data_IF_494354139241
#
_entry.id   IF_494354139241
#
_cell.length_a   1.000
_cell.length_b   1.000
_cell.length_c   1.000
_cell.angle_alpha   90.00
_cell.angle_beta   90.00
_cell.angle_gamma   90.00
#
_symmetry.space_group_name_H-M   'P 1'
#
loop_
_entity.id
_entity.type
_entity.pdbx_description
1 polymer ?
#
# COMPACT_ATOMS: atom_id res chain seq x y z
N UNK A 1 -0.90 -14.03 -20.85
CA UNK A 1 -1.75 -13.65 -19.69
C UNK A 1 -0.86 -12.49 -18.96
N UNK A 2 -1.74 -11.72 -18.21
CA UNK A 2 -0.55 -11.43 -17.81
C UNK A 2 -1.58 -11.44 -16.04
N UNK A 3 0.03 -11.89 -15.34
CA UNK A 3 -0.05 -12.45 -14.04
C UNK A 3 0.66 -10.99 -12.90
N UNK A 4 0.47 -9.98 -14.00
CA UNK A 4 1.03 -8.82 -13.09
C UNK A 4 0.51 -8.45 -11.76
N UNK A 5 1.37 -8.46 -10.64
CA UNK A 5 0.89 -8.28 -9.41
C UNK A 5 0.48 -6.61 -9.54
N UNK A 6 -0.39 -6.49 -8.75
CA UNK A 6 -1.18 -5.02 -8.79
C UNK A 6 -0.97 -4.61 -7.35
N UNK A 7 -0.59 -3.28 -7.51
CA UNK A 7 -0.13 -2.70 -6.11
C UNK A 7 -1.18 -0.86 -5.86
N UNK A 8 -1.31 -0.96 -5.12
CA UNK A 8 -2.31 0.31 -5.00
C UNK A 8 -1.44 1.36 -3.78
N UNK A 9 -0.97 2.43 -4.71
CA UNK A 9 -0.15 3.28 -3.72
C UNK A 9 -0.86 4.48 -3.46
N UNK A 10 -1.27 4.98 -1.83
CA UNK A 10 -1.67 5.95 -1.33
C UNK A 10 -0.75 7.21 -0.77
N UNK A 11 -1.32 8.18 -1.84
CA UNK A 11 -0.21 9.74 -1.03
C UNK A 11 -1.02 10.47 -1.92
N UNK A 12 -1.26 11.26 -1.03
CA UNK A 12 -1.56 13.17 -1.52
C UNK A 12 -0.71 13.94 -2.28
N UNK A 13 0.57 13.68 -2.40
CA UNK A 13 1.39 14.42 -3.35
C UNK A 13 1.32 13.91 -4.69
N UNK A 14 0.95 14.03 -5.77
CA UNK A 14 0.91 14.06 -7.31
C UNK A 14 2.02 13.63 -8.02
N UNK A 15 3.34 14.56 -7.39
CA UNK A 15 4.71 14.60 -7.65
C UNK A 15 5.64 13.03 -7.36
N UNK A 16 4.97 12.54 -6.10
CA UNK A 16 5.49 11.28 -5.57
C UNK A 16 4.78 10.20 -6.46
N UNK A 17 3.27 10.19 -6.49
CA UNK A 17 2.92 9.25 -7.43
C UNK A 17 3.19 8.93 -8.45
N UNK A 18 3.58 9.96 -9.28
CA UNK A 18 4.09 10.29 -10.51
C UNK A 18 5.18 9.01 -10.71
N UNK A 19 6.39 9.71 -10.07
CA UNK A 19 7.27 8.90 -9.56
C UNK A 19 7.18 7.91 -8.95
N UNK A 20 6.38 6.95 -8.02
CA UNK A 20 6.09 5.94 -7.66
C UNK A 20 5.48 5.13 -9.09
N UNK A 21 4.71 5.69 -9.92
CA UNK A 21 4.61 4.81 -10.98
C UNK A 21 5.61 4.41 -11.83
N UNK A 22 6.11 5.54 -12.14
CA UNK A 22 7.66 5.13 -12.98
C UNK A 22 8.51 4.32 -12.68
N UNK A 23 8.50 3.90 -11.30
CA UNK A 23 9.93 2.93 -11.03
C UNK A 23 9.24 1.60 -10.69
N UNK A 24 7.77 1.89 -10.73
CA UNK A 24 7.48 0.56 -10.39
C UNK A 24 6.30 0.03 -11.49
N UNK A 25 5.99 0.50 -12.56
CA UNK A 25 5.48 -0.06 -13.16
C UNK A 25 5.99 -1.25 -14.14
N UNK A 26 7.65 -1.10 -13.87
CA UNK A 26 8.14 -2.57 -15.19
C UNK A 26 7.85 -4.02 -13.75
N UNK A 27 7.66 -3.95 -12.66
CA UNK A 27 7.39 -5.17 -11.99
C UNK A 27 5.99 -4.84 -11.46
N UNK A 28 4.96 -4.07 -11.12
CA UNK A 28 4.09 -4.15 -10.98
C UNK A 28 3.10 -3.51 -11.68
N UNK A 29 1.53 -4.09 -11.41
CA UNK A 29 0.31 -2.78 -12.11
C UNK A 29 0.34 -2.31 -11.15
N UNK A 30 0.61 -0.95 -11.23
CA UNK A 30 0.12 0.33 -10.20
C UNK A 30 -1.19 1.23 -10.76
N UNK A 31 -1.68 1.06 -9.05
CA UNK A 31 -3.00 1.73 -9.23
C UNK A 31 -2.96 3.08 -7.90
N UNK A 32 -3.13 4.12 -8.16
CA UNK A 32 -2.84 5.46 -7.38
C UNK A 32 -3.94 6.03 -6.79
N UNK A 33 -3.80 6.40 -5.83
CA UNK A 33 -5.08 7.11 -5.16
C UNK A 33 -4.56 8.65 -4.03
N UNK A 34 -5.44 9.43 -4.20
CA UNK A 34 -4.85 10.58 -3.02
C UNK A 34 -4.99 11.16 -1.73
N UNK A 35 -6.15 9.87 -1.40
CA UNK A 35 -6.65 10.41 -0.36
C UNK A 35 -7.08 8.71 0.37
N UNK A 36 -7.66 9.16 1.90
CA UNK A 36 -8.07 7.47 2.11
C UNK A 36 -9.49 7.37 1.88
N UNK A 37 -10.60 7.98 1.62
CA UNK A 37 -11.60 7.96 1.41
C UNK A 37 -11.89 7.11 0.13
N UNK A 38 -10.84 7.21 -0.79
CA UNK A 38 -10.47 6.70 -2.30
C UNK A 38 -9.72 5.52 -2.40
N UNK A 39 -9.02 5.08 -1.20
CA UNK A 39 -8.14 3.90 -0.55
C UNK A 39 -8.95 3.26 -0.85
N UNK A 40 -10.02 3.40 0.48
CA UNK A 40 -11.22 2.45 1.05
C UNK A 40 -11.62 2.27 -0.17
N UNK A 41 -12.38 3.07 -0.79
CA UNK A 41 -13.58 2.86 -1.59
C UNK A 41 -12.55 2.11 -3.01
N UNK A 42 -11.19 2.10 -3.41
CA UNK A 42 -10.99 1.18 -4.68
C UNK A 42 -10.79 -0.20 -3.40
N UNK A 43 -10.63 0.01 -2.31
CA UNK A 43 -10.11 -1.49 -1.86
C UNK A 43 -11.64 -2.14 -1.50
N UNK A 44 -12.47 -1.60 -1.00
CA UNK A 44 -13.72 -2.02 -1.34
C UNK A 44 -15.07 -2.22 -2.39
N UNK A 45 -13.89 -1.64 -3.51
CA UNK A 45 -14.56 -1.92 -4.57
C UNK A 45 -15.85 -1.01 -4.76
N UNK A 46 -16.26 0.18 -4.17
CA UNK A 46 -17.23 0.72 -4.21
C UNK A 46 -17.12 2.20 -4.89
N UNK A 47 -18.15 2.77 -5.29
CA UNK A 47 -18.09 4.25 -6.45
C UNK A 47 -17.11 5.11 -5.94
N UNK A 48 -15.76 5.61 -6.61
CA UNK A 48 -15.77 5.46 -7.91
C UNK A 48 -15.12 4.25 -8.61
N UNK A 49 -14.74 3.08 -7.53
CA UNK A 49 -13.96 2.19 -8.28
C UNK A 49 -14.30 0.62 -8.08
N UNK A 50 -15.80 0.57 -8.71
CA UNK A 50 -16.74 -1.04 -8.81
C UNK A 50 -15.95 -2.01 -9.34
N UNK A 51 -15.22 -1.55 -10.04
CA UNK A 51 -14.28 -2.51 -11.09
C UNK A 51 -12.53 -2.47 -10.72
N UNK A 52 -13.07 -2.06 -9.73
CA UNK A 52 -10.79 -1.81 -9.15
C UNK A 52 -10.46 -3.15 -8.88
N UNK A 53 -9.41 -4.24 -9.32
CA UNK A 53 -8.01 -4.99 -8.84
C UNK A 53 -8.41 -5.04 -7.73
N UNK A 54 -8.65 -6.09 -6.87
CA UNK A 54 -7.71 -6.17 -5.39
C UNK A 54 -6.16 -6.18 -5.49
N UNK A 55 -5.79 -5.58 -4.55
CA UNK A 55 -4.01 -5.30 -5.14
C UNK A 55 -3.74 -6.23 -4.26
N UNK A 56 -2.51 -6.78 -4.51
CA UNK A 56 -1.65 -7.84 -3.49
C UNK A 56 -1.20 -7.36 -2.68
N UNK A 57 -0.96 -5.67 -2.47
CA UNK A 57 -0.24 -5.43 -1.42
C UNK A 57 -0.64 -3.54 -1.48
N UNK A 58 -0.05 -3.08 -0.22
CA UNK A 58 -0.68 -1.80 -0.53
C UNK A 58 0.43 -0.30 -0.01
N UNK A 59 0.80 0.18 -0.76
CA UNK A 59 2.07 1.35 0.24
C UNK A 59 0.98 2.62 0.41
N UNK A 60 0.86 2.87 1.58
CA UNK A 60 0.16 3.77 2.19
C UNK A 60 0.71 5.05 3.28
N UNK A 61 0.49 6.39 2.59
CA UNK A 61 1.34 7.20 3.27
C UNK A 61 0.63 7.37 4.88
N UNK A 62 1.36 7.52 5.29
CA UNK A 62 0.95 8.22 7.01
C UNK A 62 -0.29 8.78 7.25
N UNK A 63 0.47 10.31 6.49
CA UNK A 63 -0.49 11.41 7.01
C UNK A 63 -0.96 11.35 5.45
N UNK A 64 -2.37 11.46 5.51
CA UNK A 64 -3.41 12.05 4.12
C UNK A 64 -4.28 13.13 4.58
N UNK A 65 -4.80 13.85 3.71
CA UNK A 65 -5.50 14.95 4.24
C UNK A 65 -6.92 14.60 5.11
N UNK A 66 -7.26 13.31 4.67
CA UNK A 66 -8.73 12.94 4.97
C UNK A 66 -8.50 11.78 6.46
N UNK A 67 -7.37 11.44 6.82
CA UNK A 67 -7.38 10.16 7.52
C UNK A 67 -5.87 9.65 7.28
N UNK A 68 -5.52 9.04 8.81
CA UNK A 68 -4.06 8.43 9.18
C UNK A 68 -3.95 6.95 8.69
N UNK A 69 -2.96 6.67 8.50
CA UNK A 69 -2.50 5.42 7.91
C UNK A 69 -3.84 4.51 9.14
N UNK A 70 -3.13 4.45 10.57
CA UNK A 70 -3.83 3.85 11.40
C UNK A 70 -5.54 3.62 11.58
N UNK A 71 -6.52 4.78 10.72
CA UNK A 71 -7.18 4.96 10.56
C UNK A 71 -7.90 3.86 9.64
N UNK A 72 -7.27 3.83 8.45
CA UNK A 72 -7.74 3.35 7.09
C UNK A 72 -7.33 1.54 8.04
N UNK A 73 -6.14 1.25 8.14
CA UNK A 73 -6.01 -0.13 8.47
C UNK A 73 -7.00 -0.82 9.47
N UNK A 74 -7.60 0.71 10.74
CA UNK A 74 -8.11 -0.41 11.60
C UNK A 74 -9.36 -0.80 10.22
N UNK A 75 -10.20 -0.05 9.56
CA UNK A 75 -11.24 -0.57 8.64
C UNK A 75 -10.81 -1.50 7.79
N UNK A 76 -9.92 -1.88 7.52
CA UNK A 76 -9.54 -3.24 7.07
C UNK A 76 -9.46 -3.97 7.28
N UNK A 77 -9.17 -4.12 9.02
CA UNK A 77 -9.38 -4.80 9.81
C UNK A 77 -10.31 -5.87 9.83
N UNK A 78 -11.77 -5.18 9.69
CA UNK A 78 -12.81 -5.37 9.70
C UNK A 78 -13.47 -6.06 8.56
N UNK A 79 -12.57 -6.27 7.65
CA UNK A 79 -12.82 -7.00 6.82
C UNK A 79 -12.05 -8.72 6.74
N UNK A 80 -12.65 -9.95 6.89
CA UNK A 80 -11.59 -11.02 6.59
C UNK A 80 -10.86 -10.93 5.04
N UNK A 81 -11.58 -10.83 3.90
CA UNK A 81 -10.45 -10.53 3.17
C UNK A 81 -9.27 -9.23 3.09
N UNK A 82 -10.05 -8.12 3.12
CA UNK A 82 -8.64 -6.88 3.35
C UNK A 82 -8.08 -6.56 4.39
N UNK A 83 -8.22 -7.46 5.74
CA UNK A 83 -7.07 -7.15 6.58
C UNK A 83 -6.08 -8.26 6.09
N UNK A 84 -5.81 -9.46 5.35
CA UNK A 84 -5.40 -9.98 4.95
C UNK A 84 -4.01 -9.51 3.51
N UNK A 85 -4.58 -8.63 3.55
CA UNK A 85 -3.36 -7.74 2.55
C UNK A 85 -2.62 -6.81 2.91
N UNK A 86 -1.11 -7.26 2.69
CA UNK A 86 0.03 -6.42 3.36
C UNK A 86 -0.03 -5.16 3.21
N UNK A 87 0.14 -4.21 4.35
CA UNK A 87 0.67 -2.81 4.11
C UNK A 87 1.83 -2.50 4.30
N UNK A 88 2.71 -1.81 3.47
CA UNK A 88 3.44 -0.57 3.96
C UNK A 88 3.60 0.48 4.25
N UNK A 89 3.49 0.82 5.71
CA UNK A 89 3.58 2.24 5.64
C UNK A 89 4.48 3.40 5.47
N UNK A 90 4.38 4.69 4.90
CA UNK A 90 5.80 5.02 5.02
C UNK A 90 5.19 6.19 5.32
N UNK A 91 6.26 7.25 5.94
CA UNK A 91 6.19 8.14 6.91
C UNK A 91 7.41 9.17 6.32
N UNK A 92 6.93 10.49 6.58
CA UNK A 92 8.14 11.63 6.02
C UNK A 92 9.13 11.44 7.08
N UNK A 93 9.04 11.56 8.44
CA UNK A 93 10.07 11.04 9.65
C UNK A 93 9.52 9.89 9.98
N UNK A 94 11.19 9.65 10.75
CA UNK A 94 10.95 8.51 11.64
C UNK A 94 10.38 9.07 13.32
N UNK A 95 9.27 8.89 13.27
CA UNK A 95 8.59 8.90 14.56
C UNK A 95 8.28 7.60 14.81
N UNK A 96 8.79 7.32 16.51
CA UNK A 96 8.65 5.87 17.11
C UNK A 96 6.65 6.34 17.27
N UNK A 97 6.26 6.96 17.09
CA UNK A 97 4.54 7.02 17.86
C UNK A 97 4.16 6.59 16.20
N UNK A 98 4.40 6.87 15.23
CA UNK A 98 3.85 6.59 13.97
C UNK A 98 4.25 5.43 13.65
N UNK A 99 4.99 4.70 13.71
CA UNK A 99 5.58 3.44 13.73
C UNK A 99 5.01 2.40 14.44
N UNK A 100 4.73 3.09 15.72
CA UNK A 100 3.77 1.71 16.86
C UNK A 100 2.72 2.08 16.43
N UNK A 101 1.86 3.41 16.12
CA UNK A 101 0.62 3.28 15.74
C UNK A 101 0.00 2.64 14.43
N UNK A 102 1.00 2.51 13.19
CA UNK A 102 0.50 1.64 12.17
C UNK A 102 1.09 0.28 12.65
N UNK A 103 1.87 -0.30 13.51
CA UNK A 103 1.96 -1.45 13.48
C UNK A 103 1.00 -2.11 14.48
N UNK A 104 0.50 -1.47 15.58
CA UNK A 104 -0.17 -1.55 16.36
C UNK A 104 -1.73 -1.85 15.77
N UNK A 105 -2.07 -0.73 14.68
CA UNK A 105 -3.05 -1.28 13.61
C UNK A 105 -3.11 -2.17 12.40
N UNK A 106 -2.31 -2.36 12.17
CA UNK A 106 -1.80 -3.55 11.22
C UNK A 106 -1.05 -3.68 10.15
N UNK A 107 -0.09 -2.60 10.38
CA UNK A 107 0.68 -2.53 9.08
C UNK A 107 1.88 -3.44 9.29
N UNK A 108 2.51 -4.54 7.95
CA UNK A 108 3.43 -5.57 7.74
C UNK A 108 5.01 -4.70 8.23
N UNK A 109 4.67 -3.38 7.65
CA UNK A 109 6.17 -2.51 7.61
C UNK A 109 5.66 -0.79 7.69
N UNK A 110 6.97 -0.41 7.96
CA UNK A 110 6.76 0.91 8.42
C UNK A 110 7.93 1.46 8.08
N UNK A 111 8.12 2.62 7.19
CA UNK A 111 9.50 2.67 7.14
C UNK A 111 9.54 4.40 5.93
N UNK A 112 10.62 5.34 6.64
CA UNK A 112 10.95 6.54 5.98
C UNK A 112 10.90 7.26 4.83
N UNK A 113 9.71 7.56 4.27
CA UNK A 113 9.50 8.13 2.92
C UNK A 113 11.05 8.40 2.06
N UNK A 114 10.97 7.52 1.33
CA UNK A 114 12.63 8.27 0.43
C UNK A 114 12.15 9.00 -0.08
N UNK A 115 13.41 9.60 -0.10
CA UNK A 115 13.43 10.69 -0.58
C UNK A 115 13.99 10.82 -2.35
N UNK A 116 14.61 9.11 -3.03
CA UNK A 116 15.22 9.32 -4.24
C UNK A 116 14.16 7.75 -4.61
N UNK A 117 13.78 8.17 -5.95
CA UNK A 117 12.86 7.10 -6.81
C UNK A 117 13.29 5.56 -6.13
N UNK A 118 14.78 5.59 -6.63
CA UNK A 118 15.97 4.36 -6.58
C UNK A 118 15.75 3.19 -5.02
N UNK A 119 15.40 4.33 -4.26
CA UNK A 119 15.37 3.88 -3.09
C UNK A 119 13.72 3.46 -2.78
N UNK A 120 12.74 4.06 -3.47
CA UNK A 120 11.81 4.21 -3.22
C UNK A 120 11.45 2.32 -3.80
N UNK A 121 11.94 2.02 -5.26
CA UNK A 121 12.00 0.95 -5.98
C UNK A 121 12.23 -0.34 -5.36
N UNK A 122 13.20 0.07 -4.42
CA UNK A 122 14.14 -1.16 -3.37
C UNK A 122 12.92 -1.58 -2.75
N UNK A 123 12.67 -0.42 -1.65
CA UNK A 123 11.88 -0.21 -0.37
C UNK A 123 10.46 -1.38 -0.64
N UNK A 124 10.10 -1.31 -2.34
CA UNK A 124 8.64 -1.78 -2.40
C UNK A 124 8.64 -2.78 -3.09
N UNK A 125 10.12 -3.23 -3.37
CA UNK A 125 10.33 -4.41 -4.08
C UNK A 125 10.92 -5.52 -2.77
N UNK A 126 11.91 -4.88 -2.02
CA UNK A 126 12.31 -5.93 -0.60
C UNK A 126 10.71 -6.21 0.10
N UNK A 127 9.62 -5.23 0.10
CA UNK A 127 8.61 -5.53 0.78
C UNK A 127 8.29 -6.46 0.42
N UNK A 128 7.53 -6.32 -0.92
CA UNK A 128 6.99 -7.44 -1.69
C UNK A 128 7.37 -9.09 -1.52
N UNK A 129 8.88 -9.17 -1.38
CA UNK A 129 9.93 -10.61 -1.36
C UNK A 129 9.43 -10.82 0.02
N UNK A 130 9.62 -9.96 0.99
CA UNK A 130 9.32 -10.24 2.03
C UNK A 130 7.92 -11.02 2.83
N UNK A 131 6.63 -9.81 2.30
CA UNK A 131 5.39 -9.67 2.94
C UNK A 131 4.30 -10.47 2.15
N UNK A 132 4.62 -10.49 0.77
CA UNK A 132 3.73 -10.23 -0.36
C UNK A 132 4.03 -12.10 -1.01
N UNK A 133 4.97 -13.00 -0.59
CA UNK A 133 4.85 -14.15 -1.00
C UNK A 133 4.81 -14.82 0.10
N UNK A 134 4.92 -14.04 1.42
CA UNK A 134 4.58 -15.14 2.63
C UNK A 134 2.39 -15.11 2.95
N UNK A 135 1.80 -13.55 2.03
CA UNK A 135 0.80 -13.76 1.93
C UNK A 135 0.04 -14.67 0.91
N UNK A 136 1.27 -14.63 -0.04
CA UNK A 136 0.58 -15.24 -1.31
C UNK A 136 0.70 -16.49 -1.01
N UNK A 137 -0.30 -16.99 -0.98
CA UNK A 137 0.05 -18.53 -0.15
C UNK A 137 0.71 -19.91 -1.65
N UNK A 138 1.80 -20.46 -1.21
CA UNK A 138 2.04 -20.98 -2.26
C UNK A 138 1.22 -22.15 -2.72
N UNK A 139 0.02 -22.86 -2.31
CA UNK A 139 -0.67 -23.21 -2.34
C UNK A 139 -1.57 -22.62 -3.73
N UNK A 140 -1.62 -21.13 -4.01
CA UNK A 140 -1.69 -21.05 -4.70
C UNK A 140 -1.84 -20.93 -6.17
N UNK A 141 -0.27 -21.06 -6.13
CA UNK A 141 0.77 -20.99 -7.25
C UNK A 141 0.82 -22.33 -7.89
N UNK A 142 0.81 -23.31 -7.09
CA UNK A 142 1.08 -24.87 -7.54
C UNK A 142 -0.32 -25.29 -8.20
#
# INVERSE_FOLDING_TARGET
MDDAVSVLVVDDNQGFLRAARAVLEEAFAVHTVENGTDALAFLERRPPFPDAPRPAFVVLDFHLPDMSAPAILGRLAESATLRAIPVLVLSQADWDEDESAARAAGARAFRVKPSRVQALREAVIDFWKEHGDAGADPARRG
#
